data_IF_492375181841
#
_entry.id   IF_492375181841
#
_cell.length_a   1.000
_cell.length_b   1.000
_cell.length_c   1.000
_cell.angle_alpha   90.00
_cell.angle_beta   90.00
_cell.angle_gamma   90.00
#
_symmetry.space_group_name_H-M   'P 1'
#
loop_
_entity.id
_entity.type
_entity.pdbx_description
1 polymer ?
#
# COMPACT_ATOMS: atom_id res chain seq x y z
N UNK A 1 18.23 8.06 -3.20
CA UNK A 1 17.40 7.06 -2.90
C UNK A 1 15.96 7.16 -3.13
N UNK A 2 15.58 5.78 -4.40
CA UNK A 2 13.60 6.47 -4.05
C UNK A 2 12.92 5.79 -2.59
N UNK A 3 12.34 6.45 -2.36
CA UNK A 3 11.44 6.04 -1.07
C UNK A 3 9.98 5.73 -0.96
N UNK A 4 9.75 4.49 -0.38
CA UNK A 4 8.97 4.01 -0.13
C UNK A 4 7.79 4.13 1.10
N UNK A 5 6.45 4.54 1.10
CA UNK A 5 5.60 4.62 2.46
C UNK A 5 4.77 3.15 1.93
N UNK A 6 5.42 2.24 2.60
CA UNK A 6 4.39 0.87 2.63
C UNK A 6 2.94 1.23 3.92
N UNK A 7 1.76 1.26 3.53
CA UNK A 7 0.64 1.29 4.25
C UNK A 7 -0.15 -0.54 4.24
N UNK A 8 -0.61 -0.51 5.21
CA UNK A 8 -0.96 -2.08 5.91
C UNK A 8 -2.26 -1.66 6.55
N UNK A 9 -3.54 -2.36 6.19
CA UNK A 9 -4.37 -2.59 7.05
C UNK A 9 -5.40 -3.32 7.74
N UNK A 10 -5.47 -3.14 8.93
CA UNK A 10 -6.68 -4.32 9.29
C UNK A 10 -7.34 -3.58 10.14
N UNK A 11 -8.31 -4.45 10.34
CA UNK A 11 -9.48 -4.51 11.36
C UNK A 11 -9.07 -3.34 12.68
N UNK A 12 -8.52 -3.77 13.29
CA UNK A 12 -8.01 -3.14 14.41
C UNK A 12 -6.86 -2.20 14.26
N UNK A 13 -5.99 -2.15 13.24
CA UNK A 13 -4.88 -1.27 13.58
C UNK A 13 -4.84 -0.81 11.85
N UNK A 14 -4.05 0.06 11.85
CA UNK A 14 -3.08 0.93 10.61
C UNK A 14 -1.73 1.04 10.87
N UNK A 15 -0.93 0.48 9.96
CA UNK A 15 0.51 0.72 10.32
C UNK A 15 0.95 1.38 8.91
N UNK A 16 2.20 1.61 8.90
CA UNK A 16 3.16 2.12 7.99
C UNK A 16 4.67 1.86 8.27
N UNK A 17 5.30 1.70 7.17
CA UNK A 17 6.79 1.64 6.85
C UNK A 17 7.36 2.89 6.05
N UNK A 18 7.98 3.87 6.40
CA UNK A 18 8.83 4.32 5.29
C UNK A 18 10.49 3.42 5.38
N UNK A 19 10.88 3.90 4.35
CA UNK A 19 11.79 3.06 3.78
C UNK A 19 12.70 3.39 2.21
N UNK A 20 14.07 3.49 2.47
CA UNK A 20 14.64 3.96 1.50
C UNK A 20 15.01 2.50 0.51
N UNK A 21 14.69 2.58 -0.67
CA UNK A 21 15.50 1.90 -1.61
C UNK A 21 16.66 1.74 -2.44
N UNK A 22 17.84 0.92 -1.60
CA UNK A 22 19.06 1.14 -2.25
C UNK A 22 18.95 0.20 -3.81
N UNK A 23 20.68 0.37 -4.41
CA UNK A 23 20.91 -0.67 -5.20
C UNK A 23 20.41 -2.13 -5.35
N UNK A 24 20.16 -2.65 -6.50
CA UNK A 24 19.79 -4.21 -5.91
C UNK A 24 18.73 -4.66 -5.21
N UNK A 25 18.10 -3.64 -4.72
CA UNK A 25 16.95 -3.71 -3.87
C UNK A 25 17.13 -3.47 -2.33
N UNK A 26 18.11 -3.46 -1.76
CA UNK A 26 18.68 -3.34 -0.42
C UNK A 26 17.48 -2.53 0.32
N UNK A 27 16.63 -2.39 0.94
CA UNK A 27 16.03 -1.85 1.82
C UNK A 27 16.27 -1.31 3.47
N UNK A 28 16.09 -0.12 3.48
CA UNK A 28 16.60 0.35 4.97
C UNK A 28 15.06 1.05 5.57
N UNK A 29 14.92 0.60 6.49
CA UNK A 29 13.38 1.50 7.19
C UNK A 29 14.15 2.29 7.95
N UNK A 30 13.74 3.58 7.81
CA UNK A 30 13.87 4.65 8.52
C UNK A 30 12.71 5.42 9.49
N UNK A 31 11.53 4.48 9.51
CA UNK A 31 9.99 4.36 10.33
C UNK A 31 9.29 3.48 10.10
N UNK A 32 8.80 3.01 11.06
CA UNK A 32 7.59 1.97 11.16
C UNK A 32 7.02 2.95 12.56
N UNK A 33 5.33 2.77 12.31
CA UNK A 33 4.24 3.46 12.95
C UNK A 33 3.54 2.21 12.90
N UNK A 34 2.62 2.28 14.03
CA UNK A 34 1.10 1.69 14.32
C UNK A 34 0.45 2.76 14.81
N UNK A 35 -0.94 2.70 14.24
CA UNK A 35 -2.42 3.28 14.90
C UNK A 35 -3.71 2.04 15.33
N UNK A 36 -3.73 2.56 16.33
CA UNK A 36 -5.22 1.63 16.39
C UNK A 36 -6.39 2.37 15.88
N UNK A 37 -7.21 1.19 15.57
CA UNK A 37 -8.64 1.64 15.02
C UNK A 37 -9.24 1.45 16.11
N UNK A 38 -10.00 2.12 16.79
CA UNK A 38 -11.13 2.44 17.72
C UNK A 38 -12.37 2.62 17.10
N UNK A 39 -13.44 1.72 17.54
CA UNK A 39 -14.81 1.20 17.18
C UNK A 39 -15.34 3.01 16.63
N UNK A 40 -15.01 3.65 17.13
CA UNK A 40 -16.15 5.84 17.12
C UNK A 40 -14.48 6.03 15.50
N UNK A 41 -14.19 5.11 14.37
CA UNK A 41 -13.34 5.58 13.75
C UNK A 41 -13.26 6.36 12.60
N UNK A 42 -14.54 7.53 12.53
CA UNK A 42 -14.34 8.82 12.02
C UNK A 42 -13.26 9.22 12.26
N UNK A 43 -12.83 9.59 12.81
CA UNK A 43 -11.03 10.17 13.40
C UNK A 43 -9.71 9.38 12.77
N UNK A 44 -10.00 7.90 12.42
CA UNK A 44 -9.05 7.50 12.03
C UNK A 44 -8.01 8.18 11.11
N UNK A 45 -9.16 8.11 9.71
CA UNK A 45 -8.10 8.81 8.52
C UNK A 45 -7.64 9.83 8.70
N UNK A 46 -7.70 10.64 9.63
CA UNK A 46 -7.21 12.56 9.87
C UNK A 46 -6.41 12.06 10.73
N UNK A 47 -6.63 11.13 11.60
CA UNK A 47 -4.97 10.98 12.66
C UNK A 47 -4.09 10.49 11.99
N UNK A 48 -4.07 9.53 11.22
CA UNK A 48 -3.24 9.11 10.57
C UNK A 48 -2.57 9.78 9.06
N UNK A 49 -3.85 10.47 8.52
CA UNK A 49 -2.71 11.47 7.48
C UNK A 49 -2.14 12.73 8.54
N UNK A 50 -2.07 12.99 9.61
CA UNK A 50 -1.27 13.65 10.06
C UNK A 50 0.07 13.36 10.56
N UNK A 51 0.15 12.29 11.27
CA UNK A 51 1.14 11.19 11.91
C UNK A 51 1.85 11.29 10.22
N UNK A 52 1.49 10.41 9.59
CA UNK A 52 2.16 10.18 8.29
C UNK A 52 2.63 11.56 7.66
N UNK A 53 2.34 12.21 7.53
CA UNK A 53 2.48 14.02 6.95
C UNK A 53 3.65 14.69 7.71
N UNK A 54 3.33 14.11 9.01
CA UNK A 54 5.23 14.59 10.29
C UNK A 54 5.78 13.60 9.65
N UNK A 55 5.54 12.10 9.58
CA UNK A 55 7.08 11.02 9.65
C UNK A 55 7.23 11.40 8.14
N UNK A 56 6.70 11.65 7.10
CA UNK A 56 7.13 11.77 5.82
C UNK A 56 7.80 12.89 5.57
N UNK A 57 7.79 14.19 6.71
CA UNK A 57 8.46 15.41 6.53
C UNK A 57 9.58 15.35 7.40
N UNK A 58 9.72 14.40 8.92
CA UNK A 58 10.80 14.29 9.17
C UNK A 58 12.06 13.14 8.57
N UNK A 59 11.45 12.68 7.64
CA UNK A 59 12.24 11.66 6.89
C UNK A 59 12.63 12.19 5.70
N UNK A 60 12.09 13.28 5.80
CA UNK A 60 12.50 13.99 3.91
C UNK A 60 11.96 12.55 2.89
N UNK A 61 10.58 12.40 3.08
CA UNK A 61 9.81 11.08 2.47
C UNK A 61 8.59 11.92 1.86
N UNK A 62 8.45 12.86 1.23
CA UNK A 62 7.14 13.68 0.86
C UNK A 62 6.73 13.38 -0.47
N UNK A 63 7.83 12.66 -1.51
CA UNK A 63 7.97 12.49 -2.75
C UNK A 63 8.06 11.03 -2.75
N UNK A 64 7.65 10.32 -1.81
CA UNK A 64 8.13 9.07 -1.90
C UNK A 64 6.81 8.06 -2.30
N UNK A 65 7.01 7.01 -3.18
CA UNK A 65 5.73 5.94 -3.40
C UNK A 65 5.47 5.56 -2.64
N UNK A 66 4.00 5.36 -2.72
CA UNK A 66 2.75 4.80 -1.82
C UNK A 66 2.79 3.28 -2.10
N UNK A 67 2.74 2.45 -1.70
CA UNK A 67 2.20 0.94 -1.46
C UNK A 67 1.19 0.88 -0.41
N UNK A 68 -0.08 0.55 -1.05
CA UNK A 68 -0.94 0.16 0.06
C UNK A 68 -2.07 -0.88 0.18
N UNK A 69 -1.99 -2.06 0.86
CA UNK A 69 -1.94 -3.33 0.73
C UNK A 69 -3.35 -3.48 0.81
N UNK A 70 -4.01 -4.02 0.19
CA UNK A 70 -5.65 -4.47 0.52
C UNK A 70 -5.24 -6.03 0.89
N UNK A 71 -6.83 -6.12 2.15
CA UNK A 71 -7.07 -7.09 2.49
C UNK A 71 -7.18 -8.57 1.54
N UNK A 72 -7.23 -9.44 1.74
CA UNK A 72 -7.36 -10.73 1.25
C UNK A 72 -8.72 -11.08 0.59
N UNK A 73 -9.39 -11.04 1.77
CA UNK A 73 -10.98 -10.99 1.57
C UNK A 73 -11.85 -9.77 0.69
N UNK A 74 -10.75 -8.52 0.57
CA UNK A 74 -11.88 -7.81 -0.65
C UNK A 74 -10.96 -8.15 -2.37
N UNK A 75 -10.90 -8.98 -2.31
CA UNK A 75 -9.96 -9.35 -3.36
C UNK A 75 -10.44 -11.12 -4.06
N UNK A 76 -11.27 -11.03 -4.80
CA UNK A 76 -11.31 -12.00 -5.07
C UNK A 76 -10.56 -12.99 -6.63
N UNK A 77 -10.24 -13.93 -6.04
CA UNK A 77 -9.42 -14.47 -7.19
C UNK A 77 -10.07 -15.58 -7.55
N UNK A 78 -10.05 -15.67 -9.30
CA UNK A 78 -10.23 -16.26 -10.00
C UNK A 78 -9.28 -17.42 -11.06
N UNK A 79 -8.91 -18.50 -11.47
CA UNK A 79 -7.86 -19.36 -12.46
C UNK A 79 -8.78 -19.33 -13.43
N UNK A 80 -8.81 -18.85 -14.34
CA UNK A 80 -9.25 -19.32 -16.25
C UNK A 80 -8.58 -19.19 -16.80
N UNK A 81 -8.82 -20.24 -18.06
CA UNK A 81 -7.75 -20.42 -18.93
C UNK A 81 -8.47 -19.56 -20.34
N UNK A 82 -7.64 -18.59 -21.01
CA UNK A 82 -7.98 -17.63 -22.31
C UNK A 82 -7.54 -18.20 -23.67
N UNK A 83 -8.28 -18.10 -24.90
CA UNK A 83 -7.44 -18.42 -26.46
C UNK A 83 -6.28 -17.81 -26.26
N UNK A 84 -5.53 -18.33 -26.85
CA UNK A 84 -4.03 -17.22 -27.33
C UNK A 84 -4.24 -16.25 -27.85
N UNK A 85 -4.19 -15.20 -27.45
CA UNK A 85 -4.30 -13.57 -27.86
C UNK A 85 -3.23 -12.38 -27.40
N UNK A 86 -2.49 -11.60 -28.03
CA UNK A 86 -2.08 -10.45 -28.00
C UNK A 86 -2.02 -10.05 -26.06
N UNK A 87 -1.06 -9.57 -26.20
CA UNK A 87 -1.26 -8.93 -24.55
C UNK A 87 -1.95 -7.72 -24.31
N UNK A 88 -2.45 -7.30 -25.41
CA UNK A 88 -2.91 -5.44 -25.32
C UNK A 88 -4.61 -6.48 -25.61
N UNK A 89 -5.01 -7.64 -26.14
CA UNK A 89 -6.64 -8.02 -25.79
C UNK A 89 -6.91 -8.66 -24.56
N UNK A 90 -5.88 -9.10 -23.81
CA UNK A 90 -6.42 -9.94 -22.61
C UNK A 90 -7.16 -9.17 -21.84
N UNK A 91 -6.95 -7.79 -21.47
CA UNK A 91 -7.63 -6.93 -20.79
C UNK A 91 -9.59 -7.18 -20.93
N UNK A 92 -9.67 -6.96 -22.33
CA UNK A 92 -10.88 -7.29 -22.64
C UNK A 92 -11.32 -8.60 -22.71
N UNK A 93 -10.71 -9.60 -22.87
CA UNK A 93 -11.27 -11.00 -22.57
C UNK A 93 -11.35 -11.30 -21.10
N UNK A 94 -10.65 -11.15 -20.01
CA UNK A 94 -11.31 -11.58 -18.42
C UNK A 94 -12.31 -10.49 -18.53
N UNK A 95 -12.20 -9.21 -18.73
CA UNK A 95 -13.53 -8.85 -18.61
C UNK A 95 -15.20 -8.96 -19.03
N UNK A 96 -15.35 -9.63 -20.24
CA UNK A 96 -16.21 -10.28 -20.42
C UNK A 96 -16.73 -12.12 -20.37
N UNK A 97 -15.67 -12.45 -19.52
CA UNK A 97 -15.66 -13.86 -19.04
C UNK A 97 -17.16 -13.91 -17.47
#
# INVERSE_FOLDING_TARGET
MPKIVAIDRTENYLRYVIADVGARGKVQVQAAESLAINADAESVPNQLGEQLREGLTRHKATKAVVLFGVGRGAIETVDFTVPMAEEAELPGMVRNL
#
